data_IF_165801876174
#
_entry.id   IF_165801876174
#
_cell.length_a   1.000
_cell.length_b   1.000
_cell.length_c   1.000
_cell.angle_alpha   90.00
_cell.angle_beta   90.00
_cell.angle_gamma   90.00
#
_symmetry.space_group_name_H-M   'P 1'
#
loop_
_entity.id
_entity.type
_entity.pdbx_description
1 polymer ?
#
# COMPACT_ATOMS: atom_id res chain seq x y z
N UNK A 1 21.43 -10.11 1.34
CA UNK A 1 21.52 -8.77 1.68
C UNK A 1 21.01 -8.09 1.99
N UNK A 2 19.87 -8.44 1.33
CA UNK A 2 18.39 -7.93 2.33
C UNK A 2 18.12 -8.49 3.75
N UNK A 3 19.29 -9.26 4.37
CA UNK A 3 19.11 -10.27 5.88
C UNK A 3 19.89 -9.26 6.99
N UNK A 4 20.79 -8.13 6.21
CA UNK A 4 21.67 -8.21 6.97
C UNK A 4 21.78 -6.42 7.06
N UNK A 5 22.05 -5.18 7.88
CA UNK A 5 22.83 -3.76 7.24
C UNK A 5 23.28 -3.95 6.59
N UNK A 6 22.92 -2.55 5.78
CA UNK A 6 21.72 -1.55 5.59
C UNK A 6 20.60 -2.59 4.93
N UNK A 7 20.91 -3.45 4.71
CA UNK A 7 19.89 -4.10 3.47
C UNK A 7 18.44 -4.36 4.11
N UNK A 8 18.27 -4.41 5.11
CA UNK A 8 17.42 -4.59 5.78
C UNK A 8 16.34 -2.96 6.03
N UNK A 9 17.28 -1.97 6.07
CA UNK A 9 16.46 -0.86 5.85
C UNK A 9 15.64 -0.17 4.52
N UNK A 10 16.94 -0.72 3.35
CA UNK A 10 16.34 -0.93 2.27
C UNK A 10 14.85 -1.30 1.92
N UNK A 11 15.13 -2.67 2.87
CA UNK A 11 13.71 -3.24 2.41
C UNK A 11 12.31 -2.82 3.19
N UNK A 12 13.01 -1.95 3.96
CA UNK A 12 11.26 -1.52 4.97
C UNK A 12 11.45 0.28 4.34
N UNK A 13 12.17 0.91 3.74
CA UNK A 13 12.28 1.94 2.78
C UNK A 13 11.57 1.90 1.43
N UNK A 14 11.73 0.30 0.61
CA UNK A 14 10.94 -0.07 -0.48
C UNK A 14 9.28 -0.02 -0.30
N UNK A 15 9.04 -0.91 0.54
CA UNK A 15 7.74 -0.91 1.24
C UNK A 15 7.00 0.20 1.40
N UNK A 16 7.89 1.05 2.51
CA UNK A 16 6.93 2.34 3.58
C UNK A 16 7.15 3.06 1.40
N UNK A 17 7.77 3.30 1.02
CA UNK A 17 7.88 4.00 -0.07
C UNK A 17 6.19 3.92 -1.00
N UNK A 18 6.24 2.26 -1.48
CA UNK A 18 4.96 1.94 -2.11
C UNK A 18 3.99 2.04 -1.62
N UNK A 19 3.67 1.98 -0.40
CA UNK A 19 2.30 2.35 0.98
C UNK A 19 2.12 3.68 0.74
N UNK A 20 3.09 4.38 1.39
CA UNK A 20 3.25 5.85 1.39
C UNK A 20 2.76 7.00 -0.38
N UNK A 21 3.10 5.92 -1.19
CA UNK A 21 2.31 6.52 -2.83
C UNK A 21 1.04 6.30 -3.01
N UNK A 22 0.73 5.01 -2.68
CA UNK A 22 -0.63 4.45 -2.93
C UNK A 22 -1.58 5.16 -1.64
N UNK A 23 -1.32 5.36 -0.63
CA UNK A 23 -1.85 6.20 0.64
C UNK A 23 -1.92 7.97 -0.03
N UNK A 24 -0.95 8.46 -0.50
CA UNK A 24 -1.26 10.09 -1.20
C UNK A 24 -1.95 9.68 -2.36
N UNK A 25 -2.48 8.71 -2.97
CA UNK A 25 -3.27 8.70 -4.01
C UNK A 25 -4.33 8.18 -3.48
N UNK A 26 -4.97 7.47 -2.66
CA UNK A 26 -5.76 7.48 -1.85
C UNK A 26 -6.45 8.54 -1.42
N UNK A 27 -6.05 9.17 -0.40
CA UNK A 27 -5.57 10.79 0.01
C UNK A 27 -6.70 11.97 -0.71
N UNK A 28 -5.99 11.74 -2.45
CA UNK A 28 -6.26 12.84 -3.33
C UNK A 28 -7.67 12.18 -3.86
N UNK A 29 -7.93 11.35 -4.14
CA UNK A 29 -9.17 10.77 -4.16
C UNK A 29 -10.39 11.02 -3.29
N UNK A 30 -10.33 10.57 -2.21
CA UNK A 30 -11.01 10.76 -0.86
C UNK A 30 -11.53 12.38 -0.78
N UNK A 31 -10.20 13.33 -0.80
CA UNK A 31 -10.22 14.60 -0.68
C UNK A 31 -11.32 14.89 -1.93
N UNK A 32 -11.29 14.70 -3.20
CA UNK A 32 -11.64 15.13 -4.52
C UNK A 32 -13.60 14.55 -4.62
N UNK A 33 -13.32 13.22 -4.37
CA UNK A 33 -14.32 12.05 -4.58
C UNK A 33 -15.79 12.06 -3.52
N UNK A 34 -14.82 12.53 -1.83
CA UNK A 34 -15.60 11.85 -0.48
C UNK A 34 -16.15 10.55 -0.87
N UNK A 35 -15.68 9.58 -1.61
CA UNK A 35 -15.93 8.45 -1.54
C UNK A 35 -15.90 7.46 -0.39
N UNK A 36 -16.45 6.91 -0.24
CA UNK A 36 -16.24 5.85 1.32
C UNK A 36 -15.32 4.67 1.21
N UNK A 37 -15.12 4.30 -0.27
CA UNK A 37 -14.22 3.27 -0.54
C UNK A 37 -12.65 4.17 -0.67
N UNK A 38 -12.59 5.36 -1.45
CA UNK A 38 -11.51 6.25 -0.78
C UNK A 38 -10.79 6.64 0.34
N UNK A 39 -11.99 6.93 1.14
CA UNK A 39 -11.93 6.87 2.81
C UNK A 39 -11.25 5.55 3.80
N UNK A 40 -11.92 4.23 2.71
CA UNK A 40 -11.63 3.16 3.51
C UNK A 40 -9.97 2.27 3.10
N UNK A 41 -9.99 2.92 1.98
CA UNK A 41 -8.65 2.60 1.30
C UNK A 41 -7.35 3.48 2.21
N UNK A 42 -7.61 4.76 2.13
CA UNK A 42 -6.78 5.87 2.87
C UNK A 42 -6.36 5.19 4.59
N UNK A 43 -7.68 4.60 5.45
CA UNK A 43 -7.50 4.40 6.15
C UNK A 43 -6.76 3.16 6.70
N UNK A 44 -6.84 2.44 5.67
CA UNK A 44 -6.20 0.77 5.90
C UNK A 44 -4.62 1.08 5.18
N UNK A 45 -4.16 2.34 4.03
CA UNK A 45 -2.71 2.48 3.82
C UNK A 45 -1.88 3.38 5.10
N UNK A 46 -2.97 3.85 5.88
CA UNK A 46 -2.26 4.36 7.11
C UNK A 46 -2.03 3.25 7.91
N UNK A 47 -2.81 2.60 8.10
CA UNK A 47 -2.21 1.63 8.90
C UNK A 47 -0.94 0.44 8.64
N UNK A 48 -1.15 0.21 7.09
CA UNK A 48 0.33 -0.54 7.02
C UNK A 48 1.75 0.54 6.92
N UNK A 49 1.09 1.69 6.47
CA UNK A 49 2.97 2.83 6.56
C UNK A 49 2.72 3.24 8.00
N UNK A 50 2.03 3.27 8.74
CA UNK A 50 2.06 2.78 9.84
C UNK A 50 3.36 1.61 11.13
N UNK A 51 2.66 0.66 10.18
CA UNK A 51 3.74 -0.59 10.68
C UNK A 51 5.29 -0.95 9.70
N UNK A 52 4.52 -0.13 9.08
CA UNK A 52 6.25 0.13 7.94
C UNK A 52 7.83 0.94 8.87
N UNK A 53 6.92 2.37 8.76
CA UNK A 53 7.30 3.37 9.67
C UNK A 53 7.96 3.13 11.13
N UNK A 54 7.55 1.83 11.90
CA UNK A 54 7.52 1.60 13.20
C UNK A 54 8.83 0.41 12.38
N UNK A 55 9.01 -0.26 11.86
CA UNK A 55 9.77 -1.68 11.49
C UNK A 55 11.16 -1.02 10.96
N UNK A 56 10.68 0.29 10.12
CA UNK A 56 12.32 1.00 9.47
C UNK A 56 12.61 1.84 10.68
N UNK A 57 12.03 2.56 11.73
CA UNK A 57 12.62 3.08 12.97
C UNK A 57 13.59 2.14 14.10
N UNK A 58 13.30 0.87 14.51
CA UNK A 58 13.37 -0.04 15.08
C UNK A 58 14.58 -0.93 14.25
N UNK A 59 14.45 -0.89 13.12
CA UNK A 59 15.64 -1.49 12.34
C UNK A 59 16.97 -0.58 12.35
N UNK A 60 16.45 0.98 12.19
CA UNK A 60 17.21 1.70 12.43
C UNK A 60 18.25 1.84 13.83
N UNK A 61 17.28 1.88 14.43
CA UNK A 61 17.86 1.80 16.27
C UNK A 61 18.77 0.60 16.35
N UNK A 62 18.90 -0.18 15.54
CA UNK A 62 19.36 -2.02 15.84
C UNK A 62 20.78 -1.48 15.38
N UNK A 63 20.49 -0.99 14.06
CA UNK A 63 22.00 -0.15 13.15
C UNK A 63 22.84 0.45 13.59
N UNK A 64 21.89 1.49 14.77
CA UNK A 64 22.66 2.83 15.77
C UNK A 64 23.29 1.65 16.93
N UNK A 65 23.29 0.21 16.98
CA UNK A 65 22.93 -0.37 18.63
C UNK A 65 22.91 0.07 19.77
N UNK A 66 21.73 0.65 19.46
CA UNK A 66 20.63 1.39 20.70
C UNK A 66 20.06 0.03 21.01
N UNK A 67 19.05 -0.54 20.34
CA UNK A 67 19.01 -2.10 20.50
C UNK A 67 19.53 -3.23 20.36
N UNK A 68 19.23 -4.63 21.04
CA UNK A 68 19.68 -5.54 20.21
C UNK A 68 19.05 -5.75 19.20
N UNK A 69 19.62 -6.10 17.75
CA UNK A 69 18.75 -6.20 16.67
C UNK A 69 18.25 -7.71 16.33
N UNK A 70 18.43 -8.62 17.31
CA UNK A 70 18.36 -10.27 17.27
C UNK A 70 17.56 -10.50 17.91
N UNK A 71 17.13 -9.54 19.53
CA UNK A 71 16.07 -10.18 20.51
C UNK A 71 14.96 -9.38 20.17
N UNK A 72 14.62 -8.87 19.10
CA UNK A 72 13.23 -7.86 18.71
C UNK A 72 12.69 -7.72 17.58
N UNK A 73 13.58 -7.80 16.71
CA UNK A 73 13.23 -7.82 15.28
C UNK A 73 12.89 -9.07 14.28
N UNK A 74 13.20 -9.95 15.11
CA UNK A 74 13.16 -11.28 13.94
C UNK A 74 11.38 -11.49 14.42
N UNK A 75 10.59 -11.62 15.36
CA UNK A 75 9.41 -11.68 15.74
C UNK A 75 8.87 -10.76 15.45
N UNK A 76 8.89 -9.29 15.19
CA UNK A 76 8.37 -8.28 14.84
C UNK A 76 8.27 -8.68 13.34
N UNK A 77 9.06 -8.48 12.35
CA UNK A 77 8.95 -9.01 11.02
C UNK A 77 7.92 -9.82 10.99
N UNK A 78 8.39 -10.66 11.59
CA UNK A 78 7.01 -11.89 11.18
C UNK A 78 5.71 -11.52 11.31
N UNK A 79 5.52 -10.93 12.41
CA UNK A 79 3.89 -10.14 13.14
C UNK A 79 3.58 -9.04 11.78
N UNK A 80 4.32 -8.13 11.53
CA UNK A 80 4.12 -7.70 10.73
C UNK A 80 3.56 -7.96 9.09
N UNK A 81 4.24 -8.90 8.85
CA UNK A 81 4.21 -9.61 7.87
C UNK A 81 3.12 -10.12 7.78
N UNK A 82 2.30 -10.74 8.82
CA UNK A 82 0.91 -11.19 8.62
C UNK A 82 0.09 -10.02 9.18
N UNK A 83 0.37 -9.26 9.56
CA UNK A 83 -0.29 -7.75 10.01
C UNK A 83 -0.63 -7.53 8.85
N UNK A 84 0.44 -7.36 7.75
CA UNK A 84 0.34 -6.94 6.36
C UNK A 84 -1.22 -7.79 5.04
N UNK A 85 -0.55 -9.05 5.40
CA UNK A 85 -1.59 -9.91 4.72
C UNK A 85 -3.03 -9.59 5.35
N UNK A 86 -3.13 -9.40 6.39
CA UNK A 86 -4.45 -9.06 7.11
C UNK A 86 -5.26 -7.88 6.67
N UNK A 87 -4.30 -7.08 6.57
CA UNK A 87 -5.06 -5.60 6.12
C UNK A 87 -4.67 -5.31 4.53
N UNK A 88 -4.00 -6.43 3.79
CA UNK A 88 -3.95 -6.00 2.14
C UNK A 88 -5.15 -7.01 1.92
N UNK A 89 -5.26 -8.18 2.54
CA UNK A 89 -6.90 -8.87 1.92
C UNK A 89 -8.42 -8.20 2.69
N UNK A 90 -7.99 -7.22 3.53
CA UNK A 90 -9.18 -6.49 3.61
C UNK A 90 -9.35 -5.06 2.82
N UNK A 91 -8.28 -4.90 2.51
CA UNK A 91 -8.47 -3.48 1.44
C UNK A 91 -8.85 -4.04 0.29
N UNK A 92 -8.43 -5.39 -0.91
CA UNK A 92 -8.90 -5.72 -1.56
C UNK A 92 -9.96 -6.43 -1.45
N UNK A 93 -10.21 -7.08 -0.60
CA UNK A 93 -11.54 -7.92 -0.72
C UNK A 93 -13.06 -7.05 -0.09
N UNK A 94 -12.59 -6.20 0.75
CA UNK A 94 -13.72 -4.95 1.15
C UNK A 94 -13.62 -3.31 0.81
N UNK A 95 -14.07 -3.53 0.08
CA UNK A 95 -13.65 -1.83 -0.80
C UNK A 95 -15.11 -1.11 -0.30
N UNK A 96 -16.37 -1.43 0.14
CA UNK A 96 -17.30 -1.18 0.83
C UNK A 96 -16.99 -1.25 1.91
N UNK A 97 -17.77 -0.29 2.74
CA UNK A 97 -17.97 -0.37 4.29
C UNK A 97 -18.47 -1.70 5.05
N UNK A 98 -17.82 -2.90 5.46
CA UNK A 98 -18.80 -3.79 6.15
C UNK A 98 -18.25 -4.29 7.71
N UNK A 99 -18.74 -3.88 8.43
CA UNK A 99 -18.99 -3.81 10.15
C UNK A 99 -18.29 -5.09 10.24
N UNK A 100 -18.90 -6.50 9.52
CA UNK A 100 -17.65 -7.48 10.00
C UNK A 100 -17.06 -7.90 9.60
N UNK A 101 -16.10 -7.62 8.32
CA UNK A 101 -14.95 -7.12 7.95
C UNK A 101 -13.75 -6.23 8.60
N UNK A 102 -14.29 -5.19 9.21
CA UNK A 102 -13.67 -4.30 9.85
C UNK A 102 -13.61 -4.93 11.38
N UNK A 103 -14.36 -5.35 12.30
CA UNK A 103 -14.48 -6.54 13.29
C UNK A 103 -13.46 -7.35 13.45
N UNK A 104 -13.21 -8.13 12.05
CA UNK A 104 -12.35 -9.36 11.41
C UNK A 104 -11.27 -8.86 11.70
N UNK A 105 -10.69 -7.77 10.65
CA UNK A 105 -9.39 -7.00 10.96
C UNK A 105 -8.90 -6.80 12.21
N UNK A 106 -9.64 -5.94 12.57
CA UNK A 106 -8.92 -5.64 14.18
C UNK A 106 -9.33 -6.67 14.75
N UNK A 107 -9.59 -7.15 15.31
CA UNK A 107 -9.66 -8.91 15.91
C UNK A 107 -8.40 -9.54 15.63
N UNK A 108 -8.00 -10.04 14.78
CA UNK A 108 -7.22 -10.60 13.86
C UNK A 108 -5.94 -9.89 14.29
N UNK A 109 -5.86 -8.59 14.33
CA UNK A 109 -4.64 -7.61 14.14
C UNK A 109 -4.31 -7.48 15.91
N UNK A 110 -5.19 -7.88 16.60
CA UNK A 110 -5.31 -7.18 18.22
C UNK A 110 -4.73 -8.95 18.32
N UNK A 111 -4.98 -9.92 18.26
CA UNK A 111 -4.61 -11.25 17.88
C UNK A 111 -2.71 -11.81 17.40
N UNK A 112 -2.73 -11.03 16.41
CA UNK A 112 -1.43 -11.04 15.97
C UNK A 112 -0.14 -10.28 17.01
N UNK A 113 -0.88 -9.12 17.36
CA UNK A 113 -0.06 -8.39 18.62
C UNK A 113 0.28 -9.21 19.68
N UNK A 114 -1.03 -9.90 20.33
CA UNK A 114 -1.09 -11.01 21.38
C UNK A 114 0.09 -11.98 21.23
N UNK A 115 -0.32 -12.96 19.98
CA UNK A 115 1.06 -13.58 19.52
C UNK A 115 2.23 -13.37 19.56
N UNK A 116 3.01 -11.72 18.95
CA UNK A 116 3.83 -11.36 18.81
C UNK A 116 4.76 -11.29 20.17
N UNK A 117 3.45 -10.90 21.31
CA UNK A 117 4.07 -10.56 22.87
C UNK A 117 4.49 -11.90 23.05
N UNK A 118 4.00 -13.26 22.95
CA UNK A 118 4.18 -14.37 23.44
C UNK A 118 5.38 -14.84 22.41
N UNK A 119 5.90 -14.66 21.27
CA UNK A 119 7.00 -14.97 20.80
C UNK A 119 7.84 -13.93 21.01
N UNK A 120 7.88 -12.87 21.40
CA UNK A 120 8.98 -11.99 21.81
C UNK A 120 9.51 -12.63 23.34
N UNK A 121 8.59 -12.82 23.95
CA UNK A 121 9.22 -13.34 25.57
C UNK A 121 10.03 -14.91 25.11
N UNK A 122 9.04 -15.56 24.02
CA UNK A 122 9.81 -16.94 24.04
C UNK A 122 11.16 -17.03 23.71
N UNK A 123 11.48 -15.94 22.34
CA UNK A 123 12.47 -15.81 21.96
C UNK A 123 13.39 -15.26 22.60
N UNK A 124 13.39 -14.35 23.43
CA UNK A 124 14.28 -13.55 24.69
C UNK A 124 14.43 -14.62 25.53
N UNK A 125 14.06 -15.26 25.83
CA UNK A 125 14.07 -16.90 26.47
C UNK A 125 15.30 -17.44 26.56
N UNK A 126 14.52 -17.96 25.16
CA UNK A 126 16.13 -19.17 24.09
C UNK A 126 16.68 -18.31 24.07
N UNK A 127 17.37 -16.56 23.43
CA UNK A 127 18.74 -16.77 23.27
C UNK A 127 19.38 -15.85 24.14
N UNK A 128 18.82 -15.72 25.78
CA UNK A 128 19.21 -15.26 26.60
C UNK A 128 19.94 -17.17 27.85
N UNK A 129 20.01 -18.04 27.12
CA UNK A 129 20.34 -19.26 27.40
C UNK A 129 21.74 -19.88 26.18
N UNK A 130 22.85 -20.02 26.87
CA UNK A 130 23.94 -20.10 26.14
C UNK A 130 24.64 -21.17 25.33
N UNK A 131 23.35 -22.28 25.76
CA UNK A 131 23.56 -23.18 24.70
C UNK A 131 22.55 -22.74 23.29
N UNK A 132 22.10 -22.30 23.61
CA UNK A 132 21.17 -21.24 21.76
C UNK A 132 21.83 -19.77 21.56
N UNK A 133 22.89 -19.46 21.53
CA UNK A 133 23.46 -17.94 21.70
C UNK A 133 23.70 -18.12 19.83
N UNK A 134 23.75 -19.44 19.38
CA UNK A 134 24.29 -19.26 17.92
C UNK A 134 23.21 -19.55 17.31
N UNK A 135 21.74 -20.01 17.66
CA UNK A 135 19.97 -20.46 17.10
C UNK A 135 19.38 -18.97 16.05
N UNK A 136 19.70 -19.25 15.27
CA UNK A 136 18.56 -18.51 14.27
C UNK A 136 17.35 -18.57 14.39
N UNK A 137 16.89 -17.73 14.71
CA UNK A 137 15.05 -17.15 14.91
C UNK A 137 14.36 -18.72 13.34
N UNK A 138 14.97 -17.82 12.19
CA UNK A 138 14.76 -19.26 10.93
C UNK A 138 14.80 -20.80 11.54
N UNK A 139 15.29 -21.07 12.03
CA UNK A 139 15.30 -22.17 12.85
C UNK A 139 14.76 -22.85 14.15
N UNK A 140 13.73 -22.08 14.55
CA UNK A 140 12.69 -22.18 15.61
C UNK A 140 11.67 -22.51 14.83
N UNK A 141 10.39 -23.49 16.23
CA UNK A 141 9.18 -23.47 15.83
C UNK A 141 8.73 -22.54 15.81
N UNK A 142 8.65 -21.06 16.21
CA UNK A 142 7.94 -19.46 16.67
C UNK A 142 8.10 -19.27 15.12
N UNK A 143 9.41 -19.37 13.75
CA UNK A 143 9.43 -18.85 12.71
C UNK A 143 8.50 -19.80 11.96
N UNK A 144 8.73 -21.02 12.30
CA UNK A 144 7.61 -21.77 11.48
C UNK A 144 5.82 -22.13 11.49
N UNK A 145 6.14 -21.52 12.81
CA UNK A 145 4.33 -21.21 12.92
C UNK A 145 4.31 -19.98 12.36
N UNK A 146 4.76 -18.69 12.30
CA UNK A 146 4.80 -17.52 11.70
C UNK A 146 4.68 -17.39 10.01
N UNK A 147 5.35 -18.67 9.46
CA UNK A 147 5.27 -18.31 8.10
C UNK A 147 3.93 -19.61 7.49
N UNK A 148 3.47 -20.54 8.71
CA UNK A 148 2.43 -21.22 8.50
C UNK A 148 1.40 -20.93 8.51
N UNK A 149 1.06 -19.82 9.75
CA UNK A 149 -0.01 -18.60 9.75
C UNK A 149 0.14 -17.84 8.50
N UNK A 150 0.90 -17.21 8.43
CA UNK A 150 1.28 -16.31 6.69
C UNK A 150 0.36 -17.00 5.61
N UNK A 151 0.92 -18.14 5.58
CA UNK A 151 0.79 -19.29 4.33
C UNK A 151 -1.01 -19.27 4.10
N UNK A 152 -1.41 -19.87 5.49
CA UNK A 152 -2.61 -20.33 5.25
C UNK A 152 -3.77 -18.78 5.38
N UNK A 153 -3.27 -17.57 6.29
CA UNK A 153 -3.78 -16.21 5.95
C UNK A 153 -3.65 -15.54 4.09
N UNK A 154 -2.99 -16.27 3.60
CA UNK A 154 -2.44 -15.22 2.30
C UNK A 154 -3.22 -16.22 1.24
N UNK A 155 -3.45 -17.63 1.33
CA UNK A 155 -4.53 -18.90 1.23
C UNK A 155 -6.03 -18.12 1.41
N UNK A 156 -6.30 -18.05 2.48
CA UNK A 156 -7.72 -17.58 3.09
C UNK A 156 -8.11 -15.99 2.66
N UNK A 157 -7.11 -15.62 2.14
CA UNK A 157 -7.33 -13.83 1.73
C UNK A 157 -7.46 -14.52 -0.01
N UNK A 158 -6.76 -15.04 -0.37
CA UNK A 158 -7.15 -15.29 -2.08
C UNK A 158 -8.05 -16.04 -2.57
N UNK A 159 -8.47 -17.01 -1.68
CA UNK A 159 -10.02 -17.56 -1.82
C UNK A 159 -11.17 -16.16 -1.44
N UNK A 160 -11.03 -14.94 -0.63
CA UNK A 160 -11.70 -14.36 -0.21
C UNK A 160 -12.66 -13.20 -1.66
N UNK A 161 -11.46 -13.16 -2.15
CA UNK A 161 -10.87 -12.37 -3.06
C UNK A 161 -11.73 -13.29 -4.68
N UNK A 162 -11.46 -14.24 -4.44
CA UNK A 162 -12.61 -15.16 -5.91
C UNK A 162 -13.64 -15.69 -5.15
N UNK A 163 -14.35 -15.73 -3.75
CA UNK A 163 -15.68 -15.93 -3.61
C UNK A 163 -16.52 -14.33 -3.93
N UNK A 164 -15.36 -13.20 -3.46
CA UNK A 164 -16.48 -11.99 -3.49
C UNK A 164 -16.11 -11.00 -4.94
N UNK A 165 -14.70 -11.29 -5.80
CA UNK A 165 -14.72 -10.81 -7.14
C UNK A 165 -15.14 -9.39 -7.33
N UNK A 166 -13.96 -8.42 -6.42
CA UNK A 166 -14.80 -7.59 -6.23
C UNK A 166 -13.55 -7.00 -7.66
N UNK A 167 -14.00 -5.18 -7.85
CA UNK A 167 -13.18 -4.31 -9.00
C UNK A 167 -11.69 -4.50 -8.52
N UNK A 168 -10.59 -5.16 -9.45
CA UNK A 168 -9.32 -5.11 -9.02
C UNK A 168 -8.92 -6.33 -8.30
N UNK A 169 -9.76 -7.52 -8.25
CA UNK A 169 -9.39 -8.64 -7.20
C UNK A 169 -7.96 -9.20 -7.86
N UNK A 170 -7.57 -9.33 -9.68
CA UNK A 170 -6.58 -9.76 -9.81
C UNK A 170 -5.24 -9.05 -9.45
N UNK A 171 -4.99 -7.86 -8.82
CA UNK A 171 -4.10 -7.01 -8.32
C UNK A 171 -3.78 -7.59 -6.75
N UNK A 172 -4.86 -7.25 -5.82
CA UNK A 172 -4.97 -8.22 -4.63
C UNK A 172 -4.72 -9.78 -4.99
N UNK A 173 -5.24 -11.10 -5.58
CA UNK A 173 -4.33 -11.86 -5.73
C UNK A 173 -3.67 -12.46 -5.95
N UNK A 174 -2.18 -11.25 -7.23
CA UNK A 174 -1.38 -11.40 -7.54
C UNK A 174 -0.13 -11.25 -6.60
N UNK A 175 -0.57 -9.85 -5.71
CA UNK A 175 0.12 -9.54 -4.54
C UNK A 175 0.27 -10.46 -3.49
N UNK A 176 -0.88 -10.91 -2.77
CA UNK A 176 -1.26 -11.98 -2.25
C UNK A 176 -0.24 -13.29 -2.47
N UNK A 177 -0.51 -14.00 -3.68
CA UNK A 177 0.14 -14.89 -4.21
C UNK A 177 1.73 -14.76 -4.62
N UNK A 178 2.47 -13.61 -4.55
CA UNK A 178 3.44 -13.26 -4.52
C UNK A 178 3.92 -13.81 -2.88
N UNK A 179 3.47 -13.14 -1.97
CA UNK A 179 3.57 -13.58 -0.63
C UNK A 179 3.47 -14.88 -0.28
N UNK A 180 2.57 -15.46 -0.70
CA UNK A 180 2.79 -16.77 -0.55
C UNK A 180 4.10 -17.85 -1.53
N UNK A 181 4.26 -17.48 -2.71
CA UNK A 181 5.17 -17.98 -2.91
C UNK A 181 6.52 -17.49 -2.06
N UNK A 182 6.31 -16.73 -1.77
CA UNK A 182 7.72 -15.96 -0.96
C UNK A 182 7.81 -17.27 0.64
N UNK A 183 6.72 -17.02 1.21
CA UNK A 183 6.55 -18.40 2.88
C UNK A 183 6.84 -19.16 1.85
N UNK A 184 6.09 -20.01 1.10
CA UNK A 184 6.58 -21.48 0.51
C UNK A 184 8.20 -21.62 0.37
N UNK A 185 8.11 -21.05 -0.25
CA UNK A 185 9.75 -20.88 -0.52
C UNK A 185 10.37 -20.88 0.41
N UNK A 186 10.64 -19.94 1.81
CA UNK A 186 11.40 -20.04 3.35
C UNK A 186 11.21 -21.46 3.55
N UNK A 187 9.63 -21.94 3.55
CA UNK A 187 9.24 -23.50 4.28
C UNK A 187 10.34 -24.31 3.71
N UNK A 188 10.55 -24.04 2.18
CA UNK A 188 11.10 -25.37 1.49
C UNK A 188 12.72 -25.23 1.58
N UNK A 189 13.21 -24.13 1.51
CA UNK A 189 14.78 -24.06 1.49
C UNK A 189 15.50 -23.84 2.66
N UNK A 190 14.68 -23.72 3.80
CA UNK A 190 14.85 -23.28 5.06
C UNK A 190 16.19 -22.45 5.21
N UNK A 191 16.30 -21.65 5.07
CA UNK A 191 17.78 -21.22 5.06
C UNK A 191 17.72 -20.26 5.95
N UNK A 192 18.92 -20.69 6.66
CA UNK A 192 19.29 -19.83 7.86
C UNK A 192 19.52 -18.46 7.90
N UNK A 193 19.35 -17.96 8.90
CA UNK A 193 19.28 -16.56 9.69
C UNK A 193 17.92 -15.94 10.46
N UNK A 194 18.10 -14.97 10.75
CA UNK A 194 16.79 -14.31 11.57
C UNK A 194 16.35 -13.65 10.21
N UNK A 195 16.25 -13.38 9.47
CA UNK A 195 14.99 -12.86 7.99
C UNK A 195 14.94 -13.95 7.08
N UNK A 196 14.00 -13.97 6.74
CA UNK A 196 13.91 -15.45 5.20
C UNK A 196 14.08 -13.78 4.17
N UNK A 197 15.30 -13.69 3.55
CA UNK A 197 15.43 -13.06 2.53
C UNK A 197 14.17 -13.23 1.01
N UNK A 198 14.05 -14.61 1.40
CA UNK A 198 13.06 -14.54 0.33
C UNK A 198 11.70 -14.73 -0.04
N UNK A 199 10.91 -14.54 1.26
CA UNK A 199 10.14 -13.24 2.21
C UNK A 199 10.05 -12.08 1.45
N UNK A 200 11.00 -11.50 2.09
CA UNK A 200 11.38 -10.22 1.71
C UNK A 200 11.69 -9.48 0.38
N UNK A 201 12.10 -10.03 -0.58
CA UNK A 201 11.96 -10.16 -2.01
C UNK A 201 10.72 -10.70 -2.46
N UNK A 202 10.08 -11.41 -2.22
CA UNK A 202 8.57 -11.61 -2.23
C UNK A 202 7.79 -10.14 -2.30
N UNK A 203 7.92 -9.85 -0.95
CA UNK A 203 7.11 -8.64 -0.95
C UNK A 203 8.04 -7.36 -1.36
N UNK A 204 8.78 -7.02 -1.57
CA UNK A 204 9.64 -5.85 -2.49
C UNK A 204 8.87 -6.23 -3.49
N UNK A 205 8.90 -6.94 -4.49
CA UNK A 205 8.13 -7.68 -5.59
C UNK A 205 6.39 -7.30 -5.57
N UNK A 206 5.93 -7.63 -4.61
CA UNK A 206 4.08 -7.36 -4.36
C UNK A 206 3.97 -6.13 -4.19
N UNK A 207 4.18 -5.40 -2.96
CA UNK A 207 3.68 -4.12 -2.36
C UNK A 207 4.01 -2.95 -3.97
N UNK A 208 4.94 -2.77 -4.52
CA UNK A 208 3.95 -2.18 -5.71
C UNK A 208 3.07 -2.27 -6.29
N UNK A 209 2.01 -3.15 -6.04
CA UNK A 209 0.87 -3.21 -6.54
C UNK A 209 -0.04 -2.33 -5.77
N UNK A 210 0.04 -2.26 -4.68
CA UNK A 210 -0.30 -1.78 -4.16
C UNK A 210 -0.83 0.20 -4.62
N UNK A 211 -0.20 0.31 -5.46
CA UNK A 211 -0.06 1.75 -6.11
C UNK A 211 -1.05 1.85 -7.09
N UNK A 212 -1.72 0.39 -7.64
CA UNK A 212 -3.14 0.23 -8.69
C UNK A 212 -4.11 0.16 -7.70
N UNK A 213 -4.17 0.25 -6.40
CA UNK A 213 -5.37 -0.01 -5.30
C UNK A 213 -6.60 1.37 -5.89
N UNK A 214 -5.63 2.69 -5.75
CA UNK A 214 -6.54 3.88 -5.88
C UNK A 214 -7.35 3.97 -7.48
N UNK A 215 -6.60 3.26 -8.18
CA UNK A 215 -7.35 3.33 -9.58
C UNK A 215 -8.75 2.31 -9.80
N UNK A 216 -8.79 1.69 -8.75
CA UNK A 216 -10.15 1.30 -8.50
C UNK A 216 -11.18 2.27 -8.32
N UNK A 217 -11.08 3.29 -7.70
CA UNK A 217 -11.98 4.45 -7.72
C UNK A 217 -11.97 5.32 -8.82
N UNK A 218 -13.17 4.76 -9.78
CA UNK A 218 -13.37 5.38 -11.29
C UNK A 218 -13.88 6.85 -10.54
N UNK A 219 -13.60 7.56 -11.20
CA UNK A 219 -13.54 8.92 -11.39
C UNK A 219 -15.40 9.00 -12.23
N UNK A 220 -16.42 9.08 -11.65
CA UNK A 220 -17.72 9.52 -12.17
C UNK A 220 -17.28 9.79 -13.44
N UNK A 221 -17.35 9.67 -14.55
CA UNK A 221 -17.09 10.08 -15.79
C UNK A 221 -17.77 11.81 -15.84
N UNK A 222 -16.67 12.63 -15.44
CA UNK A 222 -16.58 13.66 -16.57
C UNK A 222 -16.70 13.32 -17.72
N UNK A 223 -16.08 12.60 -18.04
CA UNK A 223 -16.60 12.55 -19.74
C UNK A 223 -17.69 11.12 -20.27
N UNK A 224 -19.04 11.47 -19.31
CA UNK A 224 -20.57 11.01 -20.29
C UNK A 224 -20.40 12.77 -21.11
N UNK A 225 -20.21 12.32 -22.10
CA UNK A 225 -20.47 12.83 -22.72
C UNK A 225 -21.86 14.00 -23.05
N UNK A 226 -21.60 15.58 -23.03
CA UNK A 226 -22.76 16.00 -22.84
C UNK A 226 -23.72 15.72 -23.98
N UNK A 227 -24.32 15.11 -23.55
CA UNK A 227 -25.69 14.53 -24.23
C UNK A 227 -26.23 15.89 -24.20
N UNK A 228 -26.42 16.50 -25.29
CA UNK A 228 -26.82 18.04 -25.51
C UNK A 228 -27.97 17.98 -24.71
N UNK A 229 -28.05 18.32 -23.22
CA UNK A 229 -29.44 18.83 -22.91
C UNK A 229 -30.11 19.54 -24.11
N UNK A 230 -31.40 19.22 -23.92
CA UNK A 230 -32.15 20.39 -24.99
C UNK A 230 -32.07 21.76 -24.18
N UNK A 231 -31.48 22.78 -24.83
CA UNK A 231 -31.33 24.40 -24.49
C UNK A 231 -33.17 24.86 -24.01
N UNK A 232 -33.38 24.98 -23.09
CA UNK A 232 -34.62 25.33 -22.19
C UNK A 232 -33.92 26.72 -21.58
N UNK A 233 -34.06 27.78 -22.65
CA UNK A 233 -33.31 28.51 -22.63
C UNK A 233 -34.26 29.36 -21.07
N UNK A 234 -33.81 29.09 -20.08
CA UNK A 234 -34.29 29.73 -19.06
C UNK A 234 -33.19 30.97 -18.61
N UNK A 235 -33.35 32.57 -18.76
CA UNK A 235 -32.22 33.02 -18.38
C UNK A 235 -32.13 33.40 -17.05
N UNK A 236 -31.09 32.71 -16.69
CA UNK A 236 -30.54 32.77 -15.21
C UNK A 236 -29.75 33.69 -15.20
N UNK A 237 -29.59 35.44 -14.81
CA UNK A 237 -29.06 36.24 -14.72
C UNK A 237 -27.67 35.69 -14.28
N UNK A 238 -26.41 35.59 -15.00
CA UNK A 238 -25.52 34.96 -14.98
C UNK A 238 -24.53 36.04 -13.81
N UNK A 239 -24.23 35.99 -12.70
CA UNK A 239 -23.40 36.71 -11.64
C UNK A 239 -22.01 36.72 -12.47
N UNK A 240 -21.38 38.10 -12.29
CA UNK A 240 -20.29 38.30 -13.23
C UNK A 240 -19.12 37.66 -12.49
N UNK A 241 -19.14 37.44 -11.42
CA UNK A 241 -18.12 37.24 -10.49
C UNK A 241 -17.74 36.02 -10.89
N UNK A 242 -18.91 35.25 -11.23
CA UNK A 242 -18.30 33.56 -11.76
C UNK A 242 -17.70 33.32 -13.01
N UNK A 243 -17.59 34.63 -13.87
CA UNK A 243 -16.80 34.33 -15.02
C UNK A 243 -15.63 34.59 -15.06
N UNK A 244 -14.65 35.00 -13.70
CA UNK A 244 -13.49 35.57 -13.66
C UNK A 244 -12.39 33.46 -13.37
N UNK A 245 -13.01 32.70 -13.05
CA UNK A 245 -12.58 31.34 -13.27
C UNK A 245 -12.71 30.42 -14.01
N UNK A 246 -14.28 30.82 -15.26
CA UNK A 246 -14.86 29.86 -16.13
C UNK A 246 -13.10 29.77 -17.28
N UNK A 247 -12.05 28.61 -17.28
CA UNK A 247 -11.53 29.01 -18.67
C UNK A 247 -12.28 28.96 -19.66
N UNK A 248 -12.06 29.54 -21.00
CA UNK A 248 -12.97 30.06 -22.47
C UNK A 248 -12.48 28.90 -22.81
N UNK A 249 -13.62 27.87 -23.31
CA UNK A 249 -13.29 27.16 -24.06
C UNK A 249 -12.23 27.40 -25.74
N UNK A 250 -12.11 28.53 -26.08
CA UNK A 250 -10.71 29.08 -26.61
C UNK A 250 -9.65 29.06 -26.27
N UNK A 251 -9.52 29.56 -25.18
CA UNK A 251 -8.08 28.89 -24.47
C UNK A 251 -7.78 28.19 -23.79
N UNK A 252 -8.40 27.03 -23.64
CA UNK A 252 -8.60 25.88 -23.59
C UNK A 252 -8.32 25.28 -24.97
N UNK A 253 -8.19 25.32 -25.92
CA UNK A 253 -8.02 25.12 -26.81
C UNK A 253 -6.84 25.82 -27.59
N UNK A 254 -6.41 26.72 -27.29
CA UNK A 254 -5.01 27.23 -27.57
C UNK A 254 -4.18 26.58 -27.12
N UNK A 255 -4.00 26.35 -25.65
CA UNK A 255 -3.62 25.72 -25.22
C UNK A 255 -3.67 24.35 -25.26
N UNK A 256 -4.03 23.56 -25.55
CA UNK A 256 -4.15 22.70 -26.29
C UNK A 256 -3.29 22.02 -27.35
N UNK A 257 -3.35 23.09 -28.31
CA UNK A 257 -2.50 23.49 -29.77
C UNK A 257 -1.41 23.96 -29.63
N UNK A 258 -1.46 24.40 -28.27
CA UNK A 258 0.68 24.88 -27.78
C UNK A 258 1.17 23.80 -27.08
N UNK A 259 0.17 22.69 -26.37
CA UNK A 259 0.60 21.39 -25.99
C UNK A 259 1.42 20.72 -27.24
N UNK A 260 0.30 20.85 -28.15
CA UNK A 260 0.95 19.84 -29.22
C UNK A 260 2.09 20.22 -30.31
N UNK A 261 2.77 21.15 -30.20
CA UNK A 261 3.80 22.22 -30.34
C UNK A 261 4.86 21.96 -30.61
N UNK A 262 5.78 20.91 -31.08
CA UNK A 262 6.95 20.65 -30.79
C UNK A 262 8.19 21.62 -31.00
N UNK A 263 7.93 23.06 -31.83
CA UNK A 263 8.69 23.57 -31.99
C UNK A 263 8.68 25.11 -31.40
N UNK A 264 9.95 25.05 -29.98
CA UNK A 264 9.97 26.09 -29.28
C UNK A 264 9.48 27.52 -30.18
N UNK A 265 9.80 28.16 -31.14
CA UNK A 265 9.77 29.23 -31.28
C UNK A 265 8.42 29.73 -31.65
N UNK A 266 7.55 28.83 -32.20
CA UNK A 266 5.83 28.60 -32.47
C UNK A 266 5.32 28.29 -31.26
N UNK A 267 5.89 28.36 -30.37
CA UNK A 267 5.14 27.94 -29.13
C UNK A 267 5.32 29.39 -28.15
N UNK A 268 6.46 29.85 -27.96
CA UNK A 268 6.76 31.60 -28.18
C UNK A 268 5.52 32.58 -28.49
N UNK A 269 5.34 32.57 -29.64
CA UNK A 269 4.76 33.64 -30.45
C UNK A 269 3.04 32.95 -30.33
N UNK A 270 2.90 32.02 -30.28
CA UNK A 270 1.31 31.97 -29.53
C UNK A 270 0.89 32.03 -28.10
N UNK A 271 1.89 31.72 -27.04
CA UNK A 271 1.95 32.59 -25.93
C UNK A 271 1.73 34.24 -25.89
N UNK A 272 2.70 34.74 -27.08
CA UNK A 272 2.59 35.88 -27.31
C UNK A 272 0.95 36.84 -27.66
N UNK A 273 0.55 35.59 -28.48
CA UNK A 273 -0.58 36.29 -29.32
C UNK A 273 -2.03 35.69 -28.25
N UNK A 274 -1.75 34.84 -27.32
CA UNK A 274 -2.70 34.33 -26.57
C UNK A 274 -2.55 35.49 -25.43
N UNK A 275 -1.96 36.25 -24.83
CA UNK A 275 -1.83 37.41 -24.01
C UNK A 275 -1.96 38.74 -24.53
N UNK A 276 -1.59 38.85 -25.72
CA UNK A 276 -2.37 39.75 -26.16
C UNK A 276 -3.78 40.11 -26.70
N UNK A 277 -4.54 39.36 -27.09
CA UNK A 277 -6.12 38.91 -26.70
C UNK A 277 -7.14 38.73 -25.64
N UNK A 278 -6.56 39.11 -23.93
CA UNK A 278 -6.82 39.08 -23.19
C UNK A 278 -6.87 40.66 -22.76
#
# INVERSE_FOLDING_TARGET
>A
QLTVPPGDLIYYIVLAFAVASALQSAFNHWRVSEFPQAKRAFVGLSVLIAAQILMFVLSGLGWQQIIEPRTILPPMDRAFILFGIIWITWLYAFPEPNRGADAAATLLSLLVLVILGVSLLTWQAQIADPQFASLSYNQTTDDWLWQIGSLFFALVGIAILFIRRPDGMWNGVTLLFLGLLGHAGHLLFRIEGNYSGIVRLAYMAAYPILLTLPQRFAIPNQMAPIAARPITAKQDTINPERRRYSTDPKTFHAMLALAAESNPTKVSQAVTRAIAQT
#
